data_IF_554938307031
#
_entry.id   IF_554938307031
#
_cell.length_a   1.000
_cell.length_b   1.000
_cell.length_c   1.000
_cell.angle_alpha   90.00
_cell.angle_beta   90.00
_cell.angle_gamma   90.00
#
_symmetry.space_group_name_H-M   'P 1'
#
loop_
_entity.id
_entity.type
_entity.pdbx_description
1 polymer ?
#
# COMPACT_ATOMS: atom_id res chain seq x y z
N UNK A 1 27.69 12.02 19.97
CA UNK A 1 26.29 11.62 19.61
C UNK A 1 25.78 12.65 18.68
N UNK A 2 25.27 12.58 17.56
CA UNK A 2 25.36 13.59 16.42
C UNK A 2 24.19 14.40 16.90
N UNK A 3 24.34 15.56 17.20
CA UNK A 3 22.81 16.53 17.65
C UNK A 3 21.73 16.46 16.54
N UNK A 4 21.68 16.00 15.15
CA UNK A 4 20.90 16.06 14.42
C UNK A 4 20.23 14.59 14.36
N UNK A 5 21.02 13.57 14.72
CA UNK A 5 20.23 12.11 14.97
C UNK A 5 19.48 12.11 16.31
N UNK A 6 19.74 13.21 17.29
CA UNK A 6 18.61 13.08 18.48
C UNK A 6 17.35 14.09 18.25
N UNK A 7 17.97 14.83 17.25
CA UNK A 7 16.48 15.85 16.81
C UNK A 7 15.67 15.01 16.04
N UNK A 8 16.08 14.04 14.83
CA UNK A 8 15.38 13.24 14.04
C UNK A 8 14.71 12.08 15.16
N UNK A 9 15.07 11.48 16.28
CA UNK A 9 14.34 10.80 16.46
C UNK A 9 13.21 11.12 17.66
N UNK A 10 13.83 12.57 18.18
CA UNK A 10 12.76 13.13 18.85
C UNK A 10 11.54 14.09 18.14
N UNK A 11 11.61 14.33 16.60
CA UNK A 11 10.88 14.42 15.86
C UNK A 11 10.20 13.24 15.26
N UNK A 12 10.46 12.21 15.01
CA UNK A 12 9.86 10.86 14.93
C UNK A 12 8.97 9.87 15.98
N UNK A 13 9.47 10.43 17.36
CA UNK A 13 8.57 10.09 18.27
C UNK A 13 7.40 11.40 18.75
N UNK A 14 7.53 12.47 18.27
CA UNK A 14 6.40 13.16 18.23
C UNK A 14 5.55 12.80 17.21
N UNK A 15 5.92 12.31 16.01
CA UNK A 15 5.31 12.13 14.65
C UNK A 15 4.77 10.64 15.01
N UNK A 16 4.98 9.71 15.92
CA UNK A 16 4.48 8.69 16.52
C UNK A 16 3.31 8.73 17.25
N UNK A 17 3.83 9.55 18.15
CA UNK A 17 2.66 10.34 19.28
C UNK A 17 1.52 10.83 18.47
N UNK A 18 1.71 11.31 17.11
CA UNK A 18 0.25 12.16 16.28
C UNK A 18 -0.58 11.21 15.83
N UNK A 19 1.01 10.26 15.47
CA UNK A 19 -0.07 9.04 14.53
C UNK A 19 -0.92 8.53 15.08
N UNK A 20 -0.89 7.94 16.25
CA UNK A 20 -1.72 7.03 17.60
C UNK A 20 -2.95 8.36 17.68
N UNK A 21 -2.26 9.83 18.01
CA UNK A 21 -3.53 10.35 17.45
C UNK A 21 -4.58 10.53 16.60
N UNK A 22 -4.07 9.87 15.64
CA UNK A 22 -5.30 10.24 14.48
C UNK A 22 -5.16 11.50 14.31
N UNK A 23 -4.39 12.33 14.21
CA UNK A 23 -3.77 13.89 13.69
C UNK A 23 -3.11 13.87 12.48
N UNK A 24 -3.82 13.40 11.01
CA UNK A 24 -3.27 13.35 10.07
C UNK A 24 -2.49 14.62 9.55
N UNK A 25 -2.56 16.05 10.30
CA UNK A 25 -2.82 17.00 9.48
C UNK A 25 -1.19 17.52 9.89
N UNK A 26 -1.49 17.03 11.27
CA UNK A 26 -0.16 17.48 12.10
C UNK A 26 0.92 16.25 11.60
N UNK A 27 0.57 15.30 11.50
CA UNK A 27 1.25 14.10 11.14
C UNK A 27 2.25 14.84 9.61
N UNK A 28 1.11 15.14 8.54
CA UNK A 28 1.87 15.31 7.36
C UNK A 28 2.85 17.05 7.59
N UNK A 29 2.46 17.70 8.00
CA UNK A 29 3.02 18.78 8.01
C UNK A 29 4.72 18.31 8.85
N UNK A 30 4.88 17.48 10.26
CA UNK A 30 5.95 16.87 10.82
C UNK A 30 6.44 15.91 9.55
N UNK A 31 6.05 14.98 8.57
CA UNK A 31 6.70 14.39 7.63
C UNK A 31 6.98 15.13 6.91
N UNK A 32 6.68 17.01 6.55
CA UNK A 32 7.77 17.09 5.63
C UNK A 32 8.82 17.82 6.11
N UNK A 33 8.51 18.16 7.38
CA UNK A 33 9.66 18.49 7.81
C UNK A 33 11.03 17.55 8.72
N UNK A 34 10.38 16.14 8.56
CA UNK A 34 11.32 14.61 8.77
C UNK A 34 11.83 14.53 7.07
N UNK A 35 11.26 15.01 6.41
CA UNK A 35 11.86 14.64 4.88
C UNK A 35 12.89 15.69 4.47
N UNK A 36 12.68 16.93 5.00
CA UNK A 36 14.12 17.92 5.37
C UNK A 36 15.18 17.60 5.65
N UNK A 37 14.63 17.64 7.22
CA UNK A 37 15.73 16.77 8.01
C UNK A 37 16.72 15.58 7.61
N UNK A 38 15.80 14.84 6.70
CA UNK A 38 16.70 13.55 5.64
C UNK A 38 17.50 13.81 5.40
N UNK A 39 17.01 14.84 4.01
CA UNK A 39 17.88 15.25 2.85
C UNK A 39 19.52 16.28 3.76
N UNK A 40 19.64 16.67 4.79
CA UNK A 40 20.87 16.37 5.33
C UNK A 40 21.99 15.67 5.40
N UNK A 41 21.35 14.17 5.68
CA UNK A 41 22.03 13.33 5.84
C UNK A 41 22.86 12.62 4.56
N UNK A 42 24.25 12.77 4.52
CA UNK A 42 24.91 11.83 3.61
C UNK A 42 24.76 10.66 3.04
N UNK A 43 24.52 9.99 4.49
CA UNK A 43 24.65 8.81 4.33
C UNK A 43 23.62 8.03 3.57
N UNK A 44 22.57 8.29 2.72
CA UNK A 44 21.12 8.22 2.67
C UNK A 44 21.41 8.04 0.83
N UNK A 45 20.52 7.19 0.30
CA UNK A 45 20.24 7.44 -1.44
C UNK A 45 20.72 8.35 -1.85
N UNK A 46 21.73 9.36 -2.79
CA UNK A 46 22.29 8.24 -3.44
C UNK A 46 23.54 8.31 -3.22
N UNK A 47 24.39 8.80 -2.03
CA UNK A 47 25.55 8.25 -1.55
C UNK A 47 26.03 7.71 -1.16
N UNK A 48 25.21 6.73 0.03
CA UNK A 48 25.53 5.74 0.72
C UNK A 48 26.78 5.83 1.60
N UNK A 49 27.48 6.88 1.81
CA UNK A 49 28.44 7.09 2.27
C UNK A 49 28.76 6.31 3.75
N UNK A 50 29.77 5.44 4.15
CA UNK A 50 30.04 4.88 5.12
C UNK A 50 30.22 5.31 6.51
N UNK A 51 29.74 6.33 6.84
CA UNK A 51 29.61 6.82 8.65
C UNK A 51 29.29 5.93 9.68
N UNK A 52 30.29 5.89 10.73
CA UNK A 52 29.69 5.12 11.70
C UNK A 52 28.54 5.10 12.26
N UNK A 53 27.42 5.88 11.72
CA UNK A 53 25.89 6.07 12.27
C UNK A 53 25.56 5.69 11.44
N UNK A 54 25.93 5.84 10.21
CA UNK A 54 24.96 5.39 8.71
C UNK A 54 23.87 4.26 8.51
N UNK A 55 23.86 3.43 9.54
CA UNK A 55 23.28 2.45 10.20
C UNK A 55 22.12 2.57 10.97
N UNK A 56 22.06 3.44 11.77
CA UNK A 56 21.63 4.08 12.24
C UNK A 56 20.73 4.92 11.91
N UNK A 57 20.96 5.87 10.84
CA UNK A 57 20.14 6.84 9.97
C UNK A 57 19.49 5.94 8.91
N UNK A 58 20.40 5.33 8.74
CA UNK A 58 18.86 4.52 7.28
C UNK A 58 18.22 3.55 8.44
N UNK A 59 18.33 3.61 9.46
CA UNK A 59 17.14 2.42 9.89
C UNK A 59 16.00 3.54 10.54
N UNK A 60 16.27 4.47 10.78
CA UNK A 60 15.43 5.96 11.18
C UNK A 60 14.68 6.28 10.03
N UNK A 61 15.19 6.75 8.53
CA UNK A 61 14.74 7.11 7.39
C UNK A 61 13.95 6.03 7.13
N UNK A 62 14.39 4.46 6.98
CA UNK A 62 13.07 3.76 7.06
C UNK A 62 12.19 3.53 7.55
N UNK A 63 12.23 3.32 8.88
CA UNK A 63 11.13 3.54 9.78
C UNK A 63 10.34 5.24 9.31
N UNK A 64 10.63 6.18 9.19
CA UNK A 64 9.96 7.33 8.93
C UNK A 64 9.19 6.98 7.39
N UNK A 65 9.87 6.31 6.17
CA UNK A 65 8.71 5.96 5.20
C UNK A 65 7.91 5.13 5.27
N UNK A 66 8.53 4.03 6.34
CA UNK A 66 7.07 2.83 6.81
C UNK A 66 6.15 3.79 6.92
N UNK A 67 5.82 4.82 7.98
CA UNK A 67 4.67 5.26 8.61
C UNK A 67 4.44 6.17 7.75
N UNK A 68 5.41 6.95 6.60
CA UNK A 68 4.72 7.91 5.58
C UNK A 68 3.46 6.96 4.92
N UNK A 69 4.19 5.44 4.62
CA UNK A 69 3.35 5.09 3.55
C UNK A 69 1.90 4.72 4.28
N UNK A 70 2.33 3.90 5.33
CA UNK A 70 1.00 3.88 5.94
C UNK A 70 0.17 5.33 6.27
N UNK A 71 0.88 6.31 6.64
CA UNK A 71 0.01 7.35 6.57
C UNK A 71 -0.64 8.06 5.50
N UNK A 72 -0.04 7.55 4.16
CA UNK A 72 -0.66 8.06 2.73
C UNK A 72 -2.12 7.17 2.50
N UNK A 73 -2.18 5.56 2.94
CA UNK A 73 -3.03 4.69 3.10
C UNK A 73 -4.27 5.60 4.00
N UNK A 74 -4.01 5.88 5.13
CA UNK A 74 -5.08 6.59 6.19
C UNK A 74 -5.46 7.75 5.59
N UNK A 75 -4.77 8.31 4.33
CA UNK A 75 -5.64 9.64 4.04
C UNK A 75 -5.65 9.94 2.56
N UNK A 76 -5.91 7.99 2.32
CA UNK A 76 -6.28 7.72 1.10
C UNK A 76 -5.95 8.24 -0.14
N UNK A 77 -4.25 8.85 -0.13
CA UNK A 77 -3.88 9.35 -0.94
C UNK A 77 -2.80 8.39 -2.08
N UNK A 78 -3.47 7.65 -3.15
CA UNK A 78 -2.66 6.89 -3.80
C UNK A 78 -1.35 7.36 -4.44
N UNK A 79 -1.41 8.98 -4.76
CA UNK A 79 0.24 9.29 -5.73
C UNK A 79 1.26 9.34 -4.12
N UNK A 80 0.80 9.90 -3.03
CA UNK A 80 1.74 10.24 -2.01
C UNK A 80 2.09 8.83 -1.32
N UNK A 81 1.33 7.97 -1.23
CA UNK A 81 2.07 6.24 -1.15
C UNK A 81 3.11 6.01 -2.13
N UNK A 82 2.58 6.33 -3.65
CA UNK A 82 3.35 6.08 -4.71
C UNK A 82 4.84 6.03 -4.56
N UNK A 83 4.97 7.59 -3.82
CA UNK A 83 6.39 8.40 -4.18
C UNK A 83 6.85 7.92 -2.91
N UNK A 84 6.11 7.84 -1.60
CA UNK A 84 6.81 7.34 -0.60
C UNK A 84 7.56 5.98 -0.56
N UNK A 85 6.52 5.07 -1.22
CA UNK A 85 7.13 3.86 -1.70
C UNK A 85 8.19 3.57 -2.19
N UNK A 86 8.18 4.26 -3.48
CA UNK A 86 9.47 4.64 -4.11
C UNK A 86 10.69 5.14 -3.75
N UNK A 87 10.75 5.96 -2.34
CA UNK A 87 11.52 6.73 -1.51
C UNK A 87 12.02 5.49 -0.41
N UNK A 88 10.74 4.99 -0.45
CA UNK A 88 11.90 3.31 0.34
C UNK A 88 12.17 2.26 0.29
N UNK A 89 12.32 2.01 -1.49
CA UNK A 89 12.36 1.08 -1.99
C UNK A 89 13.46 0.52 -1.55
N UNK A 90 14.70 1.57 -2.01
CA UNK A 90 16.03 1.69 -1.63
C UNK A 90 16.46 0.85 -0.93
N UNK A 91 16.05 1.52 0.44
CA UNK A 91 16.21 0.90 1.92
C UNK A 91 15.62 -0.68 1.88
N UNK A 92 15.01 -1.63 1.16
CA UNK A 92 14.60 -2.56 1.14
C UNK A 92 15.49 -3.37 0.23
N UNK A 93 16.13 -2.63 -0.83
CA UNK A 93 16.76 -3.52 -2.22
C UNK A 93 18.22 -3.57 -1.67
N UNK A 94 19.09 -1.93 -1.63
CA UNK A 94 20.22 -1.69 -1.59
C UNK A 94 20.48 -1.71 -0.19
N UNK A 95 20.09 -1.71 0.83
CA UNK A 95 20.32 -1.41 2.53
C UNK A 95 20.26 -3.02 3.39
N UNK A 96 19.92 -4.31 2.33
CA UNK A 96 19.77 -5.29 2.72
C UNK A 96 20.85 -6.01 3.56
N UNK A 97 22.03 -5.46 2.94
CA UNK A 97 23.10 -5.75 3.69
C UNK A 97 24.06 -5.27 4.78
N UNK A 98 23.10 -4.12 5.21
CA UNK A 98 23.55 -3.36 6.19
C UNK A 98 22.70 -2.98 7.37
N UNK A 99 21.26 -3.65 6.90
CA UNK A 99 20.38 -3.63 8.03
C UNK A 99 19.35 -4.72 7.62
N UNK A 100 18.68 -5.40 9.61
CA UNK A 100 18.14 -6.22 10.03
C UNK A 100 16.33 -5.90 8.93
N UNK A 101 15.91 -7.15 8.43
CA UNK A 101 14.49 -6.73 7.55
C UNK A 101 13.66 -6.55 8.93
N UNK A 102 12.64 -5.35 8.43
CA UNK A 102 11.68 -4.82 9.19
C UNK A 102 10.15 -6.00 9.31
N UNK A 103 9.69 -6.37 10.67
CA UNK A 103 8.77 -6.83 10.46
C UNK A 103 7.68 -5.97 9.57
N UNK A 104 7.51 -4.63 9.23
CA UNK A 104 6.12 -4.22 8.29
C UNK A 104 6.61 -4.24 7.26
N UNK A 105 7.89 -4.40 7.07
CA UNK A 105 8.12 -4.76 5.18
C UNK A 105 7.46 -5.72 4.50
N UNK A 106 6.94 -6.55 5.08
CA UNK A 106 6.05 -7.62 4.28
C UNK A 106 4.72 -6.83 4.32
N UNK A 107 4.44 -6.45 5.43
CA UNK A 107 2.98 -5.44 4.96
C UNK A 107 2.97 -4.68 3.95
N UNK A 108 4.14 -3.58 4.00
CA UNK A 108 4.25 -2.33 2.58
C UNK A 108 4.39 -3.17 1.59
N UNK A 109 4.80 -4.50 1.13
CA UNK A 109 5.37 -5.09 -0.02
C UNK A 109 3.63 -5.28 -0.30
N UNK A 110 2.92 -5.91 0.10
CA UNK A 110 2.04 -6.50 0.10
C UNK A 110 0.60 -5.33 -0.06
N UNK A 111 0.95 -4.05 0.92
CA UNK A 111 0.09 -3.18 -0.11
C UNK A 111 0.58 -2.49 -1.25
N UNK A 112 1.82 -2.09 -1.51
CA UNK A 112 1.87 -1.90 -2.94
C UNK A 112 1.44 -2.67 -4.29
N UNK A 113 1.35 -4.31 -3.47
CA UNK A 113 0.89 -5.29 -4.19
C UNK A 113 -0.08 -5.00 -4.78
N UNK A 114 -1.48 -4.77 -3.37
CA UNK A 114 -2.61 -4.48 -3.79
C UNK A 114 -3.31 -3.43 -4.76
N UNK A 115 -1.95 -2.28 -4.56
CA UNK A 115 -1.70 -0.90 -5.32
C UNK A 115 -1.99 -0.89 -6.64
N UNK A 116 -1.08 -1.90 -6.87
CA UNK A 116 -0.94 -2.23 -8.47
C UNK A 116 -2.36 -2.86 -9.02
N UNK A 117 -2.70 -4.04 -8.02
CA UNK A 117 -3.71 -4.32 -8.87
C UNK A 117 -4.95 -3.45 -8.75
N UNK A 118 -5.63 -2.50 -8.09
CA UNK A 118 -6.51 -1.32 -8.20
C UNK A 118 -6.40 -0.68 -9.42
N UNK A 119 -5.08 -0.61 -9.80
CA UNK A 119 -4.55 0.56 -10.75
C UNK A 119 -4.10 -0.47 -12.27
N UNK A 120 -4.56 -1.59 -12.13
CA UNK A 120 -4.32 -2.52 -13.53
C UNK A 120 -2.90 -2.71 -13.93
N UNK A 121 -2.50 -2.56 -12.86
CA UNK A 121 -0.59 -2.31 -13.56
C UNK A 121 -0.11 -3.73 -13.32
N UNK A 122 -1.16 -4.63 -13.89
CA UNK A 122 -0.74 -6.28 -13.69
C UNK A 122 0.90 -6.66 -14.26
N UNK A 123 2.03 -5.87 -15.01
CA UNK A 123 3.06 -6.42 -15.50
C UNK A 123 4.10 -5.61 -14.34
N UNK A 124 3.48 -4.71 -13.60
CA UNK A 124 4.56 -4.12 -12.83
C UNK A 124 4.44 -5.18 -11.10
N UNK A 125 3.07 -5.81 -11.20
CA UNK A 125 2.48 -6.65 -9.98
C UNK A 125 3.31 -8.15 -10.35
N UNK A 126 3.67 -8.54 -11.28
CA UNK A 126 4.41 -9.48 -11.36
C UNK A 126 6.16 -9.24 -11.59
N UNK A 127 6.41 -8.34 -12.13
CA UNK A 127 7.68 -7.42 -11.84
C UNK A 127 8.09 -7.32 -10.40
N UNK A 128 7.46 -7.15 -9.67
CA UNK A 128 7.59 -6.90 -8.08
C UNK A 128 7.65 -8.34 -7.54
N UNK A 129 6.86 -9.22 -8.02
CA UNK A 129 6.86 -10.78 -7.53
C UNK A 129 7.91 -11.11 -7.14
N UNK A 130 8.37 -10.83 -8.83
CA UNK A 130 10.16 -11.25 -9.17
C UNK A 130 11.18 -10.87 -8.32
N UNK A 131 10.90 -9.56 -8.06
CA UNK A 131 12.03 -9.43 -7.13
C UNK A 131 12.04 -9.68 -5.58
N UNK A 132 10.91 -10.55 -5.19
CA UNK A 132 10.47 -11.00 -3.34
C UNK A 132 11.29 -12.23 -3.45
N UNK A 133 11.91 -12.41 -2.56
CA UNK A 133 12.75 -13.58 -1.87
C UNK A 133 11.32 -14.95 -2.15
N UNK A 134 12.17 -16.27 -1.82
CA UNK A 134 10.48 -17.13 -1.79
C UNK A 134 10.04 -17.34 -0.56
N UNK A 135 10.87 -16.98 0.87
CA UNK A 135 10.71 -16.91 2.25
C UNK A 135 9.63 -15.91 2.13
N UNK A 136 9.45 -14.66 1.64
CA UNK A 136 8.85 -13.24 1.77
C UNK A 136 7.42 -13.80 1.03
N UNK A 137 7.00 -14.69 -0.17
CA UNK A 137 6.34 -14.88 -0.91
C UNK A 137 5.31 -16.59 0.00
N UNK A 138 5.93 -16.57 1.16
CA UNK A 138 5.32 -17.58 2.15
C UNK A 138 4.37 -16.56 3.08
N UNK A 139 4.55 -15.57 3.38
CA UNK A 139 4.04 -14.22 4.14
C UNK A 139 2.36 -14.47 3.58
N UNK A 140 1.98 -14.57 4.78
CA UNK A 140 0.26 -14.26 4.85
C UNK A 140 0.07 -13.21 4.00
N UNK A 141 0.64 -11.91 4.00
CA UNK A 141 0.47 -10.61 3.36
C UNK A 141 0.01 -10.50 1.89
N UNK A 142 1.47 -11.13 1.73
CA UNK A 142 1.99 -11.44 -0.13
C UNK A 142 0.76 -12.58 -0.39
N UNK A 143 0.86 -13.68 0.01
CA UNK A 143 0.08 -14.72 -0.21
C UNK A 143 -1.48 -14.11 -0.58
N UNK A 144 -1.90 -13.43 0.19
CA UNK A 144 -3.35 -12.58 0.42
C UNK A 144 -3.65 -11.71 -1.07
N UNK A 145 -2.14 -11.51 -1.90
CA UNK A 145 -2.35 -10.41 -2.93
C UNK A 145 -2.18 -11.29 -4.21
N UNK A 146 -1.44 -12.88 -3.59
CA UNK A 146 -1.01 -13.40 -4.73
C UNK A 146 -2.59 -13.92 -5.32
N UNK A 147 -3.46 -14.65 -3.82
CA UNK A 147 -4.78 -15.18 -4.41
C UNK A 147 -5.72 -14.14 -4.78
N UNK A 148 -5.71 -13.02 -4.33
CA UNK A 148 -6.23 -11.95 -4.78
C UNK A 148 -6.45 -12.14 -6.36
N UNK A 149 -4.85 -11.60 -6.74
CA UNK A 149 -4.51 -11.10 -8.15
C UNK A 149 -4.89 -12.66 -9.18
N UNK A 150 -4.68 -13.84 -8.14
CA UNK A 150 -5.38 -14.95 -9.73
C UNK A 150 -6.79 -14.90 -9.41
N UNK A 151 -7.57 -14.98 -8.58
CA UNK A 151 -9.13 -14.88 -8.70
C UNK A 151 -9.62 -13.84 -9.45
N UNK A 152 -8.72 -12.06 -9.63
CA UNK A 152 -9.04 -11.50 -10.55
C UNK A 152 -8.77 -11.55 -11.43
N UNK A 153 -7.82 -12.76 -12.51
CA UNK A 153 -7.55 -12.84 -13.62
C UNK A 153 -8.59 -14.11 -13.86
N UNK A 154 -9.13 -14.72 -13.10
CA UNK A 154 -9.85 -15.86 -13.35
C UNK A 154 -11.40 -15.47 -13.67
N UNK A 155 -11.78 -14.06 -12.85
CA UNK A 155 -12.88 -13.53 -13.05
C UNK A 155 -13.83 -14.10 -11.88
N UNK A 156 -12.96 -14.80 -10.87
CA UNK A 156 -13.83 -15.09 -9.64
C UNK A 156 -14.05 -13.78 -8.95
N UNK A 157 -14.77 -13.26 -9.17
CA UNK A 157 -14.95 -12.18 -8.46
C UNK A 157 -16.07 -11.99 -6.98
N UNK A 158 -16.78 -13.02 -6.99
CA UNK A 158 -16.94 -13.62 -5.67
C UNK A 158 -16.05 -13.75 -4.41
N UNK A 159 -14.75 -14.43 -5.01
CA UNK A 159 -13.94 -15.07 -3.94
C UNK A 159 -12.90 -13.39 -3.95
N UNK A 160 -12.98 -12.62 -4.80
CA UNK A 160 -12.14 -11.29 -4.38
C UNK A 160 -13.09 -10.44 -3.48
N UNK A 161 -14.30 -10.30 -3.20
CA UNK A 161 -15.05 -9.58 -2.42
C UNK A 161 -15.58 -10.34 -0.71
N UNK A 162 -15.27 -11.64 -0.92
CA UNK A 162 -14.76 -12.78 -0.13
C UNK A 162 -13.35 -12.57 1.08
N UNK A 163 -12.84 -12.61 0.26
CA UNK A 163 -10.94 -12.28 0.62
C UNK A 163 -11.40 -10.60 1.38
N UNK A 164 -12.20 -9.59 1.28
CA UNK A 164 -12.11 -8.74 1.91
C UNK A 164 -12.20 -9.27 3.51
N UNK A 165 -12.78 -9.97 3.34
CA UNK A 165 -13.59 -10.68 4.89
C UNK A 165 -12.02 -10.92 5.75
N UNK A 166 -11.27 -11.90 5.37
CA UNK A 166 -9.72 -12.19 5.36
C UNK A 166 -8.70 -11.81 5.58
N UNK A 167 -8.98 -10.38 4.91
CA UNK A 167 -7.48 -9.40 4.89
C UNK A 167 -6.89 -9.29 6.11
N UNK A 168 -5.62 -9.59 6.48
CA UNK A 168 -4.89 -9.33 7.54
C UNK A 168 -4.34 -8.57 8.26
N UNK A 169 -4.78 -7.39 7.33
CA UNK A 169 -4.73 -5.96 8.38
C UNK A 169 -5.66 -5.19 8.22
N UNK A 170 -6.01 -4.35 9.26
CA UNK A 170 -6.86 -3.13 8.98
C UNK A 170 -6.74 -2.16 7.85
N UNK A 171 -5.20 -1.83 7.16
CA UNK A 171 -5.25 -0.91 6.43
C UNK A 171 -5.21 -1.57 4.82
N UNK A 172 -5.71 -3.19 4.95
CA UNK A 172 -5.91 -3.34 3.57
C UNK A 172 -7.55 -3.63 2.74
N UNK A 173 -8.09 -3.04 4.00
CA UNK A 173 -9.72 -2.59 3.28
C UNK A 173 -9.80 -1.86 2.90
N UNK A 174 -8.99 -0.36 2.85
CA UNK A 174 -9.40 0.74 1.72
C UNK A 174 -8.70 0.07 0.62
N UNK A 175 -7.88 -0.18 0.01
CA UNK A 175 -7.25 -1.25 -1.08
C UNK A 175 -8.57 -2.05 -1.91
N UNK A 176 -9.30 -2.59 -0.59
CA UNK A 176 -10.05 -3.87 -1.26
C UNK A 176 -11.68 -3.03 -1.58
N UNK A 177 -11.57 -1.87 -0.82
CA UNK A 177 -12.93 -1.27 -1.39
C UNK A 177 -12.51 -0.38 -2.71
N UNK A 178 -11.34 0.19 -3.22
CA UNK A 178 -11.06 0.59 -4.07
C UNK A 178 -11.02 -0.88 -4.91
N UNK A 179 -10.41 -1.84 -4.81
CA UNK A 179 -10.56 -2.88 -5.59
C UNK A 179 -12.03 -3.23 -5.82
N UNK A 180 -12.87 -3.49 -5.10
CA UNK A 180 -13.85 -3.80 -5.08
C UNK A 180 -14.64 -2.93 -6.44
N UNK A 181 -14.96 -1.59 -6.18
CA UNK A 181 -15.12 -0.72 -7.13
C UNK A 181 -14.32 -0.95 -8.25
N UNK A 182 -13.43 -0.94 -8.94
CA UNK A 182 -12.52 -1.57 -10.44
C UNK A 182 -13.39 -2.84 -10.66
N UNK A 183 -13.50 -3.86 -9.67
CA UNK A 183 -14.31 -4.83 -10.42
C UNK A 183 -15.44 -4.93 -10.65
N UNK A 184 -16.14 -3.84 -10.23
CA UNK A 184 -17.44 -3.66 -10.70
C UNK A 184 -17.99 -3.16 -12.06
N UNK A 185 -16.50 -2.10 -12.08
CA UNK A 185 -16.90 -1.72 -13.41
C UNK A 185 -16.07 -2.02 -14.45
N UNK A 186 -15.31 -3.32 -14.10
CA UNK A 186 -14.85 -4.64 -15.32
C UNK A 186 -15.91 -4.90 -15.32
N UNK A 187 -16.74 -5.78 -14.29
CA UNK A 187 -17.89 -6.48 -14.64
C UNK A 187 -19.57 -5.52 -15.42
N UNK A 188 -19.68 -4.28 -15.35
CA UNK A 188 -20.12 -3.62 -16.09
C UNK A 188 -19.81 -3.42 -17.14
N UNK A 189 -18.69 -3.37 -17.93
CA UNK A 189 -17.83 -2.91 -18.94
C UNK A 189 -17.79 -4.41 -19.86
N UNK A 190 -17.84 -5.54 -19.23
CA UNK A 190 -18.21 -7.13 -19.73
C UNK A 190 -19.56 -6.68 -20.28
N UNK A 191 -20.52 -6.59 -19.15
CA UNK A 191 -22.09 -7.02 -19.46
C UNK A 191 -22.43 -5.95 -20.38
N UNK A 192 -21.95 -4.66 -20.83
CA UNK A 192 -22.74 -3.90 -21.57
C UNK A 192 -21.70 -4.47 -23.05
N UNK A 193 -21.39 -5.34 -23.13
CA UNK A 193 -20.77 -5.93 -24.42
C UNK A 193 -21.38 -7.65 -24.86
N UNK A 194 -21.61 -7.57 -23.76
CA UNK A 194 -22.48 -9.45 -23.76
C UNK A 194 -23.99 -9.51 -23.64
N UNK A 195 -24.72 -8.40 -23.02
CA UNK A 195 -25.70 -8.68 -23.43
C UNK A 195 -26.59 -7.11 -23.49
N UNK A 196 -27.75 -7.25 -24.50
CA UNK A 196 -28.45 -5.98 -24.80
C UNK A 196 -29.86 -5.86 -23.57
N UNK A 197 -30.09 -6.58 -22.79
CA UNK A 197 -30.63 -5.99 -21.77
C UNK A 197 -30.24 -6.86 -20.55
N UNK A 198 -30.38 -6.78 -19.18
CA UNK A 198 -30.35 -7.26 -17.92
C UNK A 198 -31.00 -7.16 -17.07
N UNK A 199 -31.93 -8.14 -16.09
CA UNK A 199 -33.05 -7.73 -15.33
C UNK A 199 -32.60 -7.07 -14.31
N UNK A 200 -33.34 -6.39 -13.39
CA UNK A 200 -32.52 -5.59 -12.40
C UNK A 200 -32.00 -6.51 -11.06
N UNK A 201 -32.93 -8.15 -11.12
CA UNK A 201 -32.35 -9.14 -9.72
C UNK A 201 -31.10 -9.76 -10.27
N UNK A 202 -30.32 -9.64 -11.88
CA UNK A 202 -29.71 -10.26 -12.52
C UNK A 202 -28.38 -10.12 -12.72
N UNK A 203 -28.69 -8.58 -12.64
CA UNK A 203 -27.27 -7.38 -12.12
C UNK A 203 -27.06 -7.29 -11.13
N UNK A 204 -28.12 -7.27 -9.99
CA UNK A 204 -28.02 -7.44 -8.32
C UNK A 204 -26.70 -8.04 -8.52
N UNK A 205 -26.92 -9.86 -8.68
CA UNK A 205 -26.38 -10.55 -8.42
C UNK A 205 -25.19 -10.79 -9.29
N UNK A 206 -24.99 -10.05 -10.30
CA UNK A 206 -23.82 -10.02 -10.99
C UNK A 206 -22.77 -9.28 -10.44
N UNK A 207 -23.22 -7.81 -10.03
CA UNK A 207 -22.13 -6.79 -9.48
C UNK A 207 -22.34 -6.92 -7.82
N UNK A 208 -22.99 -7.91 -7.23
CA UNK A 208 -22.90 -8.09 -5.84
C UNK A 208 -23.26 -7.13 -4.99
N UNK A 209 -24.52 -6.31 -5.20
CA UNK A 209 -24.79 -5.55 -4.11
C UNK A 209 -25.61 -6.22 -3.61
N UNK A 210 -25.79 -5.01 -1.86
CA UNK A 210 -26.54 -5.65 -1.23
C UNK A 210 -28.18 -5.16 -0.90
N UNK A 211 -28.11 -3.89 -2.09
CA UNK A 211 -29.02 -2.93 -2.09
C UNK A 211 -30.01 -3.27 -3.69
N UNK A 212 -30.91 -3.29 -3.87
CA UNK A 212 -31.41 -2.51 -5.17
C UNK A 212 -31.65 -1.12 -5.12
N UNK A 213 -31.32 -0.43 -4.55
CA UNK A 213 -30.86 1.16 -4.19
C UNK A 213 -29.54 1.40 -5.13
N UNK A 214 -28.56 0.61 -4.37
CA UNK A 214 -27.10 0.94 -4.21
C UNK A 214 -26.76 0.73 -5.88
N UNK A 215 -27.41 -0.25 -6.25
CA UNK A 215 -27.35 -0.77 -8.18
C UNK A 215 -28.29 0.45 -8.82
N UNK A 216 -29.17 1.00 -8.21
CA UNK A 216 -29.69 2.12 -9.04
C UNK A 216 -28.73 3.05 -8.79
N UNK A 217 -28.40 3.50 -8.07
CA UNK A 217 -26.96 4.54 -7.96
C UNK A 217 -26.40 4.69 -8.49
N UNK A 218 -25.74 3.59 -9.36
CA UNK A 218 -24.26 2.93 -9.84
C UNK A 218 -24.74 3.26 -11.16
N UNK A 219 -26.19 2.52 -11.48
CA UNK A 219 -26.96 2.68 -13.38
C UNK A 219 -26.59 4.13 -13.59
N UNK A 220 -27.21 5.05 -12.31
CA UNK A 220 -27.34 6.15 -12.84
C UNK A 220 -26.31 7.29 -12.83
N UNK A 221 -24.76 6.77 -11.92
CA UNK A 221 -23.63 6.81 -12.59
C UNK A 221 -22.96 6.84 -13.87
#
# INVERSE_FOLDING_TARGET
>A
MDPQLTEVSQQLERFKAAFVRKDYNTCSDLLSRLKVLLTKFTSLPPLFENTPNAAQELAIARDIYEHAVVLSVKTEDQDAFERDFFQLKPYYVDARDRLPPSPQENLILGLNLLRLLVQNRIAEFHTELELLSSATLENPCIKHAVELEQSFMEGAYNRVLSARQTAPDATYVYFMDLLAKTIRDEIAGCSEKAYDYVSISDARQMLLFSSDQELLTYVNE
#
